data_IF_416915557565
#
_entry.id   IF_416915557565
#
_cell.length_a   1.000
_cell.length_b   1.000
_cell.length_c   1.000
_cell.angle_alpha   90.00
_cell.angle_beta   90.00
_cell.angle_gamma   90.00
#
_symmetry.space_group_name_H-M   'P 1'
#
loop_
_entity.id
_entity.type
_entity.pdbx_description
1 polymer ?
#
# COMPACT_ATOMS: atom_id res chain seq x y z
N UNK A 1 -33.08 7.96 -1.70
CA UNK A 1 -31.80 7.69 -2.28
C UNK A 1 -30.73 7.64 -1.51
N UNK A 2 -30.48 5.54 -0.94
CA UNK A 2 -29.47 5.17 -0.37
C UNK A 2 -28.52 5.61 -0.85
N UNK A 3 -27.61 5.94 -0.30
CA UNK A 3 -26.20 6.27 -0.18
C UNK A 3 -25.06 4.62 -0.86
N UNK A 4 -24.86 4.39 -2.09
CA UNK A 4 -24.58 3.20 -1.95
C UNK A 4 -23.26 3.11 -1.45
N UNK A 5 -22.85 2.15 -0.17
CA UNK A 5 -21.68 2.04 0.27
C UNK A 5 -20.44 1.54 -0.63
N UNK A 6 -19.82 2.39 -0.94
CA UNK A 6 -18.75 2.28 -2.32
C UNK A 6 -17.82 1.23 -1.31
N UNK A 7 -17.79 0.05 -1.02
CA UNK A 7 -16.99 -0.64 -0.22
C UNK A 7 -15.52 -1.19 -1.16
N UNK A 8 -14.79 -0.10 -1.04
CA UNK A 8 -13.48 -0.57 -1.92
C UNK A 8 -13.12 -2.11 -1.44
N UNK A 9 -12.49 -2.68 -2.49
CA UNK A 9 -12.18 -4.54 -2.50
C UNK A 9 -11.26 -4.23 -1.70
N UNK A 10 -11.00 -5.15 -0.14
CA UNK A 10 -10.00 -5.70 -0.02
C UNK A 10 -8.39 -6.10 -0.56
N UNK A 11 -7.07 -5.82 -0.33
CA UNK A 11 -6.21 -6.88 -0.45
C UNK A 11 -6.72 -8.47 -0.50
N UNK A 12 -7.14 -8.88 0.31
CA UNK A 12 -7.52 -10.48 0.74
C UNK A 12 -8.50 -10.37 -0.49
N UNK A 13 -9.68 -9.85 -1.06
CA UNK A 13 -10.44 -9.96 -2.21
C UNK A 13 -9.60 -9.88 -3.81
N UNK A 14 -8.40 -8.94 -3.12
CA UNK A 14 -7.71 -8.65 -4.59
C UNK A 14 -7.03 -9.70 -4.80
N UNK A 15 -6.46 -10.86 -3.82
CA UNK A 15 -5.31 -12.08 -3.75
C UNK A 15 -6.20 -12.98 -4.15
N UNK A 16 -7.94 -13.18 -3.79
CA UNK A 16 -8.30 -13.84 -3.87
C UNK A 16 -9.09 -14.39 -5.88
N UNK A 17 -9.04 -13.22 -6.06
CA UNK A 17 -9.61 -13.25 -7.83
C UNK A 17 -8.39 -13.04 -8.85
N UNK A 18 -7.21 -13.37 -7.85
CA UNK A 18 -5.94 -13.42 -8.70
C UNK A 18 -4.92 -12.30 -9.17
N UNK A 19 -5.54 -10.92 -9.09
CA UNK A 19 -5.25 -9.53 -9.19
C UNK A 19 -3.98 -9.34 -8.55
N UNK A 20 -3.65 -9.65 -7.23
CA UNK A 20 -2.23 -9.78 -6.51
C UNK A 20 -2.10 -10.70 -6.12
N UNK A 21 -0.24 -11.08 -6.23
CA UNK A 21 0.28 -12.30 -6.02
C UNK A 21 1.25 -11.66 -4.72
N UNK A 22 1.43 -12.75 -4.15
CA UNK A 22 2.35 -12.38 -2.55
C UNK A 22 3.64 -13.18 -2.69
N UNK A 23 4.26 -12.59 -1.88
CA UNK A 23 5.12 -11.07 -1.89
C UNK A 23 4.97 -10.45 -2.91
N UNK A 24 3.93 -9.25 -2.88
CA UNK A 24 3.90 -8.18 -3.85
C UNK A 24 4.93 -7.18 -3.53
N UNK A 25 6.19 -6.61 -4.53
CA UNK A 25 6.38 -5.83 -3.98
C UNK A 25 6.08 -4.43 -4.25
N UNK A 26 6.26 -3.56 -3.17
CA UNK A 26 5.78 -1.99 -3.49
C UNK A 26 6.84 -0.63 -3.32
N UNK A 27 6.84 0.19 -3.77
CA UNK A 27 7.78 1.26 -3.66
C UNK A 27 6.95 2.42 -2.95
N UNK A 28 7.20 3.49 -1.97
CA UNK A 28 6.89 4.99 -1.94
C UNK A 28 7.41 5.97 -2.23
N UNK A 29 6.58 6.90 -2.52
CA UNK A 29 7.73 7.64 -2.66
C UNK A 29 7.07 9.25 -1.89
N UNK A 30 8.29 9.83 -1.19
CA UNK A 30 7.70 11.41 -0.24
C UNK A 30 8.99 12.28 -0.84
N UNK A 31 8.86 13.15 -1.19
CA UNK A 31 9.44 14.33 -2.00
C UNK A 31 10.70 13.60 -3.30
N UNK A 32 12.22 14.26 -2.38
CA UNK A 32 12.98 12.99 -3.25
C UNK A 32 13.27 11.82 -2.71
N UNK A 33 12.38 11.08 -1.61
CA UNK A 33 12.93 9.93 -1.17
C UNK A 33 12.02 8.83 -1.63
N UNK A 34 12.55 7.78 -2.09
CA UNK A 34 12.00 6.26 -2.28
C UNK A 34 12.42 5.43 -1.42
N UNK A 35 11.25 5.06 -0.73
CA UNK A 35 11.00 3.51 0.09
C UNK A 35 10.64 2.31 -0.49
N UNK A 36 11.39 1.22 -0.62
CA UNK A 36 10.86 0.07 -0.74
C UNK A 36 10.51 -0.51 0.30
N UNK A 37 9.11 -1.91 -0.13
CA UNK A 37 8.82 -2.20 1.01
C UNK A 37 8.31 -3.44 -0.26
N UNK A 38 8.03 -4.79 0.90
CA UNK A 38 6.86 -5.76 0.40
C UNK A 38 5.53 -6.44 0.80
N UNK A 39 4.60 -6.40 0.36
CA UNK A 39 3.37 -6.40 1.11
C UNK A 39 3.57 -8.21 1.08
N UNK A 40 3.71 -8.78 2.09
CA UNK A 40 3.88 -10.28 2.80
C UNK A 40 2.60 -10.85 3.13
N UNK A 41 1.69 -10.22 3.27
CA UNK A 41 0.43 -10.83 3.79
C UNK A 41 -0.71 -10.22 3.20
N UNK A 42 -2.26 -11.04 2.87
CA UNK A 42 -3.53 -10.61 2.45
C UNK A 42 -4.12 -9.63 3.10
N UNK A 43 -3.80 -9.34 4.40
CA UNK A 43 -4.08 -8.87 5.88
C UNK A 43 -3.76 -7.43 5.71
N UNK A 44 -2.77 -6.99 4.47
CA UNK A 44 -1.84 -5.96 4.63
C UNK A 44 -0.25 -5.77 5.57
N UNK A 45 0.08 -6.87 6.05
CA UNK A 45 1.38 -6.68 6.75
C UNK A 45 2.20 -6.78 4.99
N UNK A 46 2.82 -5.77 5.50
CA UNK A 46 4.19 -4.82 4.75
C UNK A 46 5.55 -4.76 5.50
N UNK A 47 6.09 -5.37 4.99
CA UNK A 47 8.26 -5.28 5.16
C UNK A 47 8.39 -3.53 4.83
N UNK A 48 9.13 -2.82 5.00
CA UNK A 48 9.94 -1.68 4.54
C UNK A 48 11.06 -1.37 5.71
N UNK A 49 12.06 -0.61 4.96
CA UNK A 49 12.99 0.04 5.65
C UNK A 49 13.49 -1.45 6.87
N UNK A 50 13.52 -2.01 6.55
CA UNK A 50 13.96 -3.47 7.48
C UNK A 50 12.79 -3.56 8.80
N UNK A 51 11.63 -3.22 8.60
CA UNK A 51 10.87 -3.13 9.44
C UNK A 51 9.41 -3.56 9.32
N UNK A 52 8.40 -4.53 9.83
CA UNK A 52 6.94 -5.50 9.63
C UNK A 52 6.22 -4.12 10.20
N UNK A 53 5.26 -4.05 9.50
CA UNK A 53 4.00 -3.27 10.16
C UNK A 53 2.87 -4.41 9.78
N UNK A 54 1.76 -3.99 10.24
CA UNK A 54 0.54 -4.94 10.19
C UNK A 54 -0.25 -3.89 9.20
N UNK A 55 0.53 -3.23 8.65
CA UNK A 55 -1.05 -2.12 7.73
C UNK A 55 0.15 -1.25 6.45
N UNK A 56 -0.62 -1.20 5.47
CA UNK A 56 -0.09 -0.30 4.66
C UNK A 56 0.03 1.50 5.06
N UNK A 57 -0.90 2.02 5.43
CA UNK A 57 -1.04 3.25 6.38
C UNK A 57 -0.18 3.48 7.46
N UNK A 58 0.17 2.21 7.99
CA UNK A 58 1.20 2.39 9.33
C UNK A 58 2.81 2.28 9.00
N UNK A 59 3.11 1.56 7.55
CA UNK A 59 4.15 1.80 6.66
C UNK A 59 4.19 2.96 6.02
N UNK A 60 3.53 3.76 5.49
CA UNK A 60 3.52 4.56 4.67
C UNK A 60 3.60 5.89 5.96
N UNK A 61 2.85 5.93 7.15
CA UNK A 61 3.35 7.16 8.12
C UNK A 61 4.85 7.11 9.03
N UNK A 62 5.02 5.45 8.95
CA UNK A 62 6.69 5.30 9.24
C UNK A 62 7.43 6.44 7.67
N UNK A 63 7.48 5.46 6.77
CA UNK A 63 8.38 5.94 5.46
C UNK A 63 8.56 7.56 5.84
N UNK A 64 7.28 8.58 5.64
CA UNK A 64 7.19 10.09 6.02
C UNK A 64 7.81 10.75 7.19
N UNK A 65 7.87 9.58 8.61
CA UNK A 65 8.08 10.01 9.53
C UNK A 65 9.79 10.32 9.58
N UNK A 66 10.30 9.18 8.84
CA UNK A 66 11.75 9.10 8.77
C UNK A 66 11.91 10.01 7.94
N UNK A 67 11.66 10.85 6.65
CA UNK A 67 12.12 11.95 6.40
C UNK A 67 11.73 13.16 6.70
N UNK A 68 10.31 13.22 7.54
CA UNK A 68 10.17 14.71 8.36
C UNK A 68 10.80 14.89 9.23
N UNK A 69 11.54 14.13 10.16
CA UNK A 69 11.87 14.40 11.40
C UNK A 69 11.06 14.19 12.67
N UNK A 70 10.12 13.55 12.52
CA UNK A 70 8.99 13.17 13.21
C UNK A 70 9.71 12.45 14.92
N UNK A 71 8.95 12.95 15.72
CA UNK A 71 9.53 12.07 17.53
C UNK A 71 9.03 10.55 17.42
N UNK A 72 9.50 9.55 17.71
CA UNK A 72 9.53 8.30 17.92
C UNK A 72 8.06 8.11 18.22
N UNK A 73 7.06 7.31 17.81
CA UNK A 73 5.59 6.89 18.00
C UNK A 73 4.77 8.50 17.97
N UNK A 74 5.61 9.34 17.25
CA UNK A 74 4.47 9.96 16.23
C UNK A 74 4.92 10.18 15.23
N UNK A 75 3.83 9.21 14.26
CA UNK A 75 3.55 9.38 12.49
C UNK A 75 2.57 9.67 12.41
N UNK A 76 2.61 11.00 11.04
CA UNK A 76 1.67 11.49 10.00
C UNK A 76 0.64 10.25 9.85
N UNK A 77 -0.31 10.58 9.81
CA UNK A 77 -1.50 10.09 9.05
C UNK A 77 -1.02 9.61 7.42
N UNK A 78 -1.43 8.83 6.93
CA UNK A 78 -1.38 7.98 5.46
C UNK A 78 -2.00 7.44 5.16
N UNK A 79 -2.82 7.10 3.77
CA UNK A 79 -3.36 6.49 2.94
C UNK A 79 -2.30 5.28 2.04
N UNK A 80 -2.35 4.31 2.99
CA UNK A 80 -1.60 3.47 2.25
C UNK A 80 -1.94 3.42 0.77
N UNK A 81 -3.03 3.15 0.49
CA UNK A 81 -3.40 2.47 -0.82
C UNK A 81 -2.74 3.68 -2.03
N UNK A 82 -3.16 5.26 -1.47
CA UNK A 82 -2.26 5.73 -2.67
C UNK A 82 -1.02 6.19 -2.53
N UNK A 83 -0.29 6.02 -1.19
CA UNK A 83 1.16 6.09 -1.21
C UNK A 83 1.82 5.02 -1.83
N UNK A 84 1.55 3.61 -1.85
CA UNK A 84 2.13 2.57 -2.68
C UNK A 84 1.49 2.72 -3.71
N UNK A 85 2.93 2.05 -4.80
CA UNK A 85 3.04 1.75 -5.95
C UNK A 85 3.23 0.24 -6.11
N UNK A 86 2.81 -0.82 -7.06
CA UNK A 86 3.15 -1.71 -7.16
C UNK A 86 3.91 -2.21 -8.63
N UNK A 87 5.06 -3.12 -8.48
CA UNK A 87 5.43 -3.45 -9.28
C UNK A 87 4.40 -4.57 -10.24
N UNK A 88 3.99 -4.19 -12.07
CA UNK A 88 3.56 -4.72 -11.90
C UNK A 88 4.07 -5.82 -13.43
N UNK A 89 3.41 -6.87 -13.99
CA UNK A 89 3.88 -8.12 -14.80
C UNK A 89 5.41 -7.85 -15.52
N UNK A 90 5.23 -6.16 -16.15
CA UNK A 90 5.83 -5.60 -17.05
C UNK A 90 7.22 -5.03 -16.67
N UNK A 91 6.78 -5.02 -15.03
CA UNK A 91 8.16 -4.47 -14.14
C UNK A 91 8.08 -3.12 -13.93
N UNK A 92 6.64 -2.41 -14.53
CA UNK A 92 6.12 -1.11 -14.26
C UNK A 92 5.73 -0.84 -12.94
N UNK A 93 5.83 0.13 -12.85
CA UNK A 93 5.64 0.57 -11.07
C UNK A 93 4.12 1.78 -11.34
N UNK A 94 3.18 1.02 -10.77
CA UNK A 94 1.78 1.24 -11.19
C UNK A 94 0.76 1.55 -9.79
N UNK A 95 0.17 2.86 -9.60
CA UNK A 95 -0.24 3.05 -8.33
C UNK A 95 -1.26 2.00 -7.63
N UNK A 96 -0.68 1.66 -6.39
CA UNK A 96 -1.57 0.25 -5.78
C UNK A 96 -2.92 0.27 -6.15
N UNK A 97 -3.64 1.57 -5.51
CA UNK A 97 -5.34 2.03 -5.87
C UNK A 97 -5.72 1.37 -6.99
N UNK A 98 -4.96 1.53 -7.88
CA UNK A 98 -5.69 0.86 -9.54
C UNK A 98 -6.27 -0.52 -9.73
N UNK A 99 -5.48 -1.57 -8.78
CA UNK A 99 -5.97 -2.60 -8.64
C UNK A 99 -7.07 -2.82 -8.11
N UNK A 100 -7.85 -1.77 -7.13
CA UNK A 100 -9.25 -1.56 -6.67
C UNK A 100 -9.73 -1.17 -7.78
N UNK A 101 -9.06 -0.40 -8.82
CA UNK A 101 -10.10 0.21 -10.12
C UNK A 101 -10.56 -1.15 -10.57
N UNK A 102 -9.57 -2.02 -10.94
CA UNK A 102 -9.26 -2.99 -11.96
C UNK A 102 -10.23 -3.97 -11.21
N UNK A 103 -10.66 -4.04 -10.11
CA UNK A 103 -11.59 -4.74 -9.52
C UNK A 103 -12.89 -4.54 -9.26
N UNK A 104 -13.24 -3.31 -9.60
CA UNK A 104 -14.86 -2.75 -9.92
C UNK A 104 -14.98 -2.69 -11.27
N UNK A 105 -14.54 -2.90 -12.44
CA UNK A 105 -14.01 -3.28 -13.45
C UNK A 105 -14.70 -4.58 -14.21
N UNK A 106 -14.96 -6.06 -13.52
CA UNK A 106 -14.85 -6.87 -13.64
C UNK A 106 -16.16 -7.37 -13.59
#
# INVERSE_FOLDING_TARGET
MATSRQSYPTLQQLVDVGLVRLPLKVRGRHGAHEFHGEITSARGDISSLGISHNSLSAAAGYAKATVGGYPPGEYPTANGWEFWEYQDANGVWEPLNTLRELYDQR
#
